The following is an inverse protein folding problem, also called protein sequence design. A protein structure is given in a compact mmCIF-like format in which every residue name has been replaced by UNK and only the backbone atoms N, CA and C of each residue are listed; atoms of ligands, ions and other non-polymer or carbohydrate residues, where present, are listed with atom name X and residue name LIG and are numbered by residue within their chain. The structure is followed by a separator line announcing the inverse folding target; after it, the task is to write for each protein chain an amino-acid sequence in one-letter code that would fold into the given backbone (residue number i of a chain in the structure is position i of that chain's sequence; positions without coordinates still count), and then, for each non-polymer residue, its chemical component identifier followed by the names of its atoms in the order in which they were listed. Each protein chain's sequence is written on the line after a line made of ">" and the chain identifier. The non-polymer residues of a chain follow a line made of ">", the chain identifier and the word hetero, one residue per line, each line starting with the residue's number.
data_IF_178322913730
#
_entry.id   IF_178322913730
#
_cell.length_a   1.000
_cell.length_b   1.000
_cell.length_c   1.000
_cell.angle_alpha   90.00
_cell.angle_beta   90.00
_cell.angle_gamma   90.00
#
_symmetry.space_group_name_H-M   'P 1'
#
loop_
_entity.id
_entity.type
_entity.pdbx_description
1 polymer ?
#
# COMPACT_ATOMS: atom_id res chain seq x y z
N UNK A 1 20.94 -6.61 -11.35
CA UNK A 1 19.50 -7.11 -10.50
C UNK A 1 19.62 -8.05 -9.95
N UNK A 2 20.63 -9.03 -10.17
CA UNK A 2 19.66 -10.09 -9.74
C UNK A 2 19.89 -10.45 -7.93
N UNK A 3 20.19 -9.74 -6.85
CA UNK A 3 19.98 -9.13 -5.98
C UNK A 3 19.02 -8.57 -5.58
N UNK A 4 18.23 -7.47 -6.67
CA UNK A 4 17.14 -6.98 -6.35
C UNK A 4 16.29 -7.50 -5.65
N UNK A 5 15.10 -8.56 -5.70
CA UNK A 5 14.59 -8.87 -4.99
C UNK A 5 14.35 -9.04 -3.38
N UNK A 6 15.87 -9.59 -3.20
CA UNK A 6 16.12 -9.66 -1.49
C UNK A 6 16.36 -8.47 -1.19
N UNK A 7 16.89 -7.51 -2.01
CA UNK A 7 17.12 -6.25 -1.30
C UNK A 7 15.72 -5.35 -1.30
N UNK A 8 14.85 -5.08 -2.47
CA UNK A 8 13.33 -4.96 -1.92
C UNK A 8 12.66 -5.92 -1.04
N UNK A 9 12.74 -7.12 -0.53
CA UNK A 9 11.79 -7.24 0.20
C UNK A 9 12.67 -7.29 1.87
N UNK A 10 14.29 -6.77 2.09
CA UNK A 10 14.65 -6.68 2.86
C UNK A 10 14.18 -5.14 3.75
N UNK A 11 13.90 -4.42 2.25
CA UNK A 11 13.78 -3.11 2.73
C UNK A 11 11.96 -3.24 3.10
N UNK A 12 11.18 -3.64 2.44
CA UNK A 12 9.86 -3.91 3.05
C UNK A 12 10.07 -4.86 4.11
N UNK A 13 10.18 -5.77 4.85
CA UNK A 13 10.53 -6.23 6.23
C UNK A 13 11.19 -5.48 7.21
N UNK A 14 12.09 -4.43 6.60
CA UNK A 14 11.98 -3.58 7.41
C UNK A 14 11.84 -2.34 8.64
N UNK A 15 10.20 -2.14 7.31
CA UNK A 15 9.41 -1.28 8.03
C UNK A 15 8.53 -1.79 9.14
N UNK A 16 8.41 -3.44 9.46
CA UNK A 16 7.95 -4.08 10.31
C UNK A 16 8.81 -3.59 11.30
N UNK A 17 10.11 -3.70 11.55
CA UNK A 17 10.73 -3.43 12.51
C UNK A 17 10.54 -1.92 13.00
N UNK A 18 10.81 -1.30 11.98
CA UNK A 18 10.47 0.61 12.06
C UNK A 18 8.96 0.54 12.62
N UNK A 19 8.23 0.13 12.81
CA UNK A 19 6.59 0.26 13.36
C UNK A 19 6.61 -0.76 14.87
N UNK A 20 7.78 -1.74 15.35
CA UNK A 20 7.83 -1.93 16.35
C UNK A 20 8.68 -0.74 17.04
N UNK A 21 9.56 -0.72 16.73
CA UNK A 21 10.76 0.62 17.30
C UNK A 21 9.64 2.12 17.63
N UNK A 22 8.89 1.81 16.73
CA UNK A 22 8.12 3.50 16.79
C UNK A 22 6.60 3.33 17.54
N UNK A 23 6.41 1.80 17.61
CA UNK A 23 5.10 1.61 18.42
C UNK A 23 5.44 1.70 19.51
N UNK A 24 6.68 1.40 20.54
CA UNK A 24 7.30 1.40 21.32
C UNK A 24 7.57 2.88 21.84
N UNK A 25 7.70 4.05 20.80
CA UNK A 25 8.64 5.19 21.49
C UNK A 25 6.86 6.01 21.58
N UNK A 26 5.96 5.50 20.93
CA UNK A 26 4.96 6.42 20.92
C UNK A 26 3.86 5.28 21.79
N UNK A 27 3.60 4.31 22.88
CA UNK A 27 3.12 3.80 23.44
C UNK A 27 1.93 3.06 22.60
N UNK A 28 2.09 2.72 21.27
CA UNK A 28 1.63 1.77 20.49
C UNK A 28 1.42 0.20 20.19
N UNK A 29 0.89 -0.70 20.05
CA UNK A 29 0.71 -1.89 19.89
C UNK A 29 0.41 -2.16 18.17
N UNK A 30 1.56 -1.86 17.17
CA UNK A 30 1.35 -1.99 15.77
C UNK A 30 0.63 -3.23 15.50
N UNK A 31 0.48 -4.20 16.25
CA UNK A 31 -0.25 -5.98 15.91
C UNK A 31 -1.66 -5.35 16.80
N UNK A 32 -1.61 -4.92 17.46
CA UNK A 32 -3.24 -4.43 18.43
C UNK A 32 -4.08 -5.05 17.70
N UNK A 33 -4.50 -4.72 17.12
CA UNK A 33 -6.18 -5.15 16.21
C UNK A 33 -5.74 -6.24 15.17
N UNK A 34 -4.82 -6.91 14.97
CA UNK A 34 -4.40 -8.09 13.96
C UNK A 34 -4.96 -9.14 14.49
N UNK A 35 -6.03 -9.62 13.73
CA UNK A 35 -6.63 -10.83 14.07
C UNK A 35 -7.14 -11.99 12.98
N UNK A 36 -6.51 -13.35 12.84
CA UNK A 36 -6.74 -14.30 11.64
C UNK A 36 -8.32 -13.83 11.75
N UNK A 37 -9.25 -13.53 10.94
CA UNK A 37 -10.54 -13.88 10.97
C UNK A 37 -10.88 -14.37 9.40
N UNK A 38 -11.38 -16.01 9.20
CA UNK A 38 -11.62 -15.84 8.02
C UNK A 38 -13.06 -15.18 7.15
N UNK A 39 -14.02 -14.92 7.83
CA UNK A 39 -14.79 -13.65 7.26
C UNK A 39 -14.28 -12.31 6.78
N UNK A 40 -12.94 -11.50 7.80
CA UNK A 40 -12.40 -10.48 7.22
C UNK A 40 -11.26 -11.00 6.15
N UNK A 41 -10.66 -12.32 6.26
CA UNK A 41 -9.67 -12.38 4.99
C UNK A 41 -10.81 -12.59 3.58
N UNK A 42 -12.01 -12.85 3.55
CA UNK A 42 -12.98 -12.85 2.62
C UNK A 42 -13.33 -11.30 2.11
N UNK A 43 -13.78 -10.93 3.20
CA UNK A 43 -13.88 -9.11 2.53
C UNK A 43 -12.92 -8.65 2.23
N UNK A 44 -11.82 -8.57 2.61
CA UNK A 44 -10.48 -8.37 2.16
C UNK A 44 -10.37 -8.70 1.00
N UNK A 45 -10.66 -9.60 0.23
CA UNK A 45 -10.38 -10.23 -1.05
C UNK A 45 -11.49 -9.40 -1.81
N UNK A 46 -12.50 -9.05 -1.47
CA UNK A 46 -13.33 -8.32 -2.05
C UNK A 46 -13.47 -6.52 -1.75
N UNK A 47 -12.50 -6.25 -0.92
CA UNK A 47 -11.92 -4.90 -1.13
C UNK A 47 -11.14 -4.23 -1.65
N UNK A 48 -10.29 -5.46 -1.84
CA UNK A 48 -9.22 -5.24 -3.04
C UNK A 48 -9.68 -4.78 -4.40
N UNK A 49 -10.97 -5.06 -4.99
CA UNK A 49 -11.81 -4.74 -6.22
C UNK A 49 -11.89 -3.09 -6.27
N UNK A 50 -12.18 -2.44 -5.68
CA UNK A 50 -11.98 -0.73 -5.98
C UNK A 50 -10.74 -0.39 -6.81
N UNK A 51 -9.82 -0.83 -5.63
CA UNK A 51 -8.31 -0.16 -6.20
C UNK A 51 -7.62 -0.69 -7.10
N UNK A 52 -8.05 -1.71 -7.73
CA UNK A 52 -7.53 -3.09 -8.62
C UNK A 52 -8.55 -2.12 -9.89
N UNK A 53 -9.94 -1.74 -10.04
CA UNK A 53 -11.00 -1.17 -10.57
C UNK A 53 -9.83 0.12 -11.01
N UNK A 54 -9.83 1.18 -9.86
CA UNK A 54 -9.22 2.52 -10.23
C UNK A 54 -7.56 2.22 -10.92
N UNK A 55 -6.86 0.63 -10.65
CA UNK A 55 -5.93 0.71 -11.47
C UNK A 55 -6.15 0.84 -12.69
N UNK A 56 -6.99 -0.27 -13.17
CA UNK A 56 -7.29 -0.73 -15.07
C UNK A 56 -7.78 0.71 -15.36
N UNK A 57 -8.89 1.83 -14.54
CA UNK A 57 -9.03 2.82 -15.11
C UNK A 57 -7.87 3.76 -15.69
N UNK A 58 -6.98 4.09 -14.66
CA UNK A 58 -5.93 4.91 -15.20
C UNK A 58 -4.99 4.56 -16.04
N UNK A 59 -4.69 3.25 -16.31
CA UNK A 59 -3.86 2.40 -17.52
C UNK A 59 -4.42 2.48 -18.46
N UNK A 60 -5.87 2.24 -18.92
CA UNK A 60 -6.73 2.26 -19.85
C UNK A 60 -6.78 3.31 -20.36
N UNK A 61 -7.11 4.70 -19.40
CA UNK A 61 -7.17 5.87 -20.37
C UNK A 61 -6.20 7.12 -19.28
N UNK A 62 -5.07 7.12 -19.62
CA UNK A 62 -4.20 7.78 -18.86
C UNK A 62 -3.89 9.35 -19.36
N UNK A 63 -4.99 9.97 -18.73
CA UNK A 63 -5.18 11.27 -19.02
C UNK A 63 -4.65 12.25 -18.02
N UNK A 64 -3.83 13.48 -18.53
CA UNK A 64 -3.34 14.54 -17.75
C UNK A 64 -2.47 14.08 -17.05
N UNK A 65 -2.17 14.02 -15.93
CA UNK A 65 -0.95 13.91 -14.34
C UNK A 65 -1.21 12.12 -14.58
N UNK A 66 -2.01 11.27 -15.01
CA UNK A 66 -1.62 10.44 -14.98
C UNK A 66 -0.94 9.50 -15.70
N UNK A 67 -0.77 10.17 -17.18
CA UNK A 67 0.08 9.86 -18.17
C UNK A 67 1.72 9.53 -17.53
N UNK A 68 2.11 10.34 -16.93
CA UNK A 68 3.40 10.63 -15.75
C UNK A 68 3.32 9.21 -14.86
N UNK A 69 2.33 8.97 -14.41
CA UNK A 69 2.26 7.56 -13.33
C UNK A 69 2.30 6.54 -14.42
N UNK A 70 1.66 5.98 -15.05
CA UNK A 70 1.70 5.45 -16.72
C UNK A 70 3.37 5.26 -16.82
N UNK A 71 3.84 5.89 -17.54
CA UNK A 71 5.45 6.13 -18.04
C UNK A 71 6.39 5.95 -16.68
N UNK A 72 6.44 6.23 -15.36
CA UNK A 72 7.24 5.73 -14.36
C UNK A 72 7.00 4.62 -14.25
N UNK A 73 5.93 3.97 -14.07
CA UNK A 73 5.83 2.06 -14.31
C UNK A 73 5.81 1.50 -14.97
N UNK A 74 6.38 2.11 -16.56
CA UNK A 74 6.93 1.25 -17.85
C UNK A 74 7.99 1.41 -17.69
N UNK A 75 8.84 2.75 -17.51
CA UNK A 75 10.32 2.94 -17.18
C UNK A 75 10.91 2.81 -15.90
N UNK A 76 10.04 2.72 -14.53
CA UNK A 76 11.11 2.17 -13.72
C UNK A 76 10.67 1.23 -12.78
N UNK A 77 9.58 1.05 -12.84
CA UNK A 77 9.02 -0.18 -11.91
C UNK A 77 8.99 -1.21 -12.63
N UNK A 78 8.60 -1.48 -13.86
CA UNK A 78 8.46 -2.88 -14.70
C UNK A 78 9.77 -3.49 -14.81
N UNK A 79 11.33 -2.44 -15.25
CA UNK A 79 12.37 -2.76 -15.22
C UNK A 79 12.99 -2.66 -14.36
N UNK A 80 12.51 -2.94 -13.21
CA UNK A 80 12.99 -3.52 -11.37
C UNK A 80 12.91 -4.40 -11.27
N UNK A 81 11.39 -5.07 -11.61
CA UNK A 81 10.81 -5.93 -10.95
C UNK A 81 10.61 -7.34 -12.24
N UNK A 82 11.30 -6.41 -13.77
CA UNK A 82 10.53 -7.89 -14.69
C UNK A 82 11.35 -9.25 -14.40
N UNK A 83 12.38 -9.25 -13.98
CA UNK A 83 13.23 -10.90 -13.60
C UNK A 83 12.80 -11.20 -12.49
N UNK A 84 11.88 -10.92 -11.57
CA UNK A 84 11.34 -11.38 -10.64
C UNK A 84 10.05 -12.23 -10.66
N UNK A 85 10.32 -13.88 -9.88
CA UNK A 85 9.64 -14.85 -10.24
C UNK A 85 8.54 -14.20 -9.78
N UNK A 86 7.12 -14.97 -9.89
CA UNK A 86 5.58 -14.92 -9.13
C UNK A 86 5.60 -14.57 -7.47
N UNK A 87 6.65 -15.90 -7.02
CA UNK A 87 7.09 -15.70 -5.69
C UNK A 87 7.63 -15.11 -4.99
N UNK A 88 8.60 -14.53 -5.50
CA UNK A 88 9.38 -13.21 -5.03
C UNK A 88 8.39 -11.93 -4.98
N UNK A 89 7.82 -11.54 -5.81
CA UNK A 89 6.55 -10.45 -6.11
C UNK A 89 5.86 -10.69 -5.15
N UNK A 90 5.36 -11.56 -4.23
CA UNK A 90 4.44 -12.19 -3.77
C UNK A 90 5.20 -12.11 -2.35
N UNK A 91 6.14 -12.36 -1.85
CA UNK A 91 7.05 -11.81 -0.78
C UNK A 91 7.03 -10.63 -0.79
N UNK A 92 7.43 -9.89 -1.70
CA UNK A 92 7.22 -8.74 -1.57
C UNK A 92 6.19 -8.10 -1.15
N UNK A 93 5.49 -8.25 -1.99
CA UNK A 93 3.81 -7.34 -1.34
C UNK A 93 3.27 -8.05 -0.15
N UNK A 94 3.68 -9.31 0.15
CA UNK A 94 2.83 -9.88 1.62
C UNK A 94 3.80 -8.68 2.61
N UNK A 95 5.24 -8.42 2.66
CA UNK A 95 6.37 -7.55 3.08
C UNK A 95 5.42 -6.35 3.52
N UNK A 96 5.70 -5.31 2.29
CA UNK A 96 4.72 -4.38 1.93
C UNK A 96 3.51 -4.16 2.58
N UNK A 97 2.37 -5.23 2.21
CA UNK A 97 1.08 -4.99 3.20
C UNK A 97 1.29 -5.49 4.65
N UNK A 98 1.82 -6.10 4.91
CA UNK A 98 2.35 -5.87 6.32
C UNK A 98 2.88 -5.19 7.14
N UNK A 99 4.18 -4.80 6.86
CA UNK A 99 5.04 -3.80 7.08
C UNK A 99 4.28 -1.89 6.95
N UNK A 100 3.85 -1.87 6.04
CA UNK A 100 3.04 -0.49 5.60
C UNK A 100 1.90 -0.61 6.42
N UNK A 101 1.21 -1.42 6.92
CA UNK A 101 0.03 -1.56 7.70
C UNK A 101 0.47 -1.83 8.91
N UNK A 102 1.27 -1.77 9.58
CA UNK A 102 1.32 -2.42 11.26
C UNK A 102 1.99 -0.47 11.14
N UNK A 103 3.09 -0.06 10.06
CA UNK A 103 3.38 1.19 10.81
C UNK A 103 2.60 2.55 10.34
N UNK A 104 1.61 2.50 9.69
CA UNK A 104 0.67 3.55 9.01
C UNK A 104 -0.55 3.24 10.22
N UNK A 105 -1.19 1.73 9.72
CA UNK A 105 -2.33 1.93 11.09
C UNK A 105 -2.06 1.67 12.58
N UNK A 106 -1.37 0.80 12.84
CA UNK A 106 -0.83 -0.25 13.82
C UNK A 106 -0.18 1.31 14.41
N UNK A 107 0.64 1.92 14.03
CA UNK A 107 1.05 3.18 14.71
C UNK A 107 1.13 4.47 14.18
N UNK A 108 1.22 5.12 13.72
CA UNK A 108 0.72 6.77 12.90
C UNK A 108 -0.23 6.94 13.34
N UNK A 109 -1.45 6.67 12.02
CA UNK A 109 -2.86 6.49 12.51
C UNK A 109 -3.51 6.65 14.03
N UNK A 110 -3.03 5.32 14.63
CA UNK A 110 -3.12 4.99 16.10
C UNK A 110 -3.42 6.21 17.00
N UNK A 111 -1.83 6.43 16.85
CA UNK A 111 -0.84 7.72 17.64
C UNK A 111 -1.52 9.27 17.49
N UNK A 112 -2.07 9.13 16.14
CA UNK A 112 -2.96 10.50 15.62
C UNK A 112 -3.81 10.71 16.33
N UNK A 113 -4.98 9.56 16.22
CA UNK A 113 -5.94 9.47 16.80
C UNK A 113 -6.00 9.51 18.37
N UNK A 114 -5.21 9.28 18.96
CA UNK A 114 -5.13 8.95 20.54
C UNK A 114 -4.24 10.42 20.99
N UNK A 115 -3.78 11.16 20.52
CA UNK A 115 -3.28 12.07 20.47
C UNK A 115 -4.26 13.97 20.55
N UNK A 116 -5.42 13.38 20.07
CA UNK A 116 -6.71 14.55 20.09
C UNK A 116 -7.63 13.98 20.20
N UNK A 117 -8.27 14.43 21.75
CA UNK A 117 -9.80 13.83 22.58
C UNK A 117 -10.44 14.03 21.69
N UNK A 118 -11.66 13.04 22.06
CA UNK A 118 -13.39 13.27 21.43
C UNK A 118 -12.91 12.75 20.14
N UNK A 119 -14.48 12.71 19.55
CA UNK A 119 -15.23 12.06 18.93
C UNK A 119 -14.41 12.05 17.11
N UNK A 120 -13.45 13.45 17.16
CA UNK A 120 -12.76 13.14 15.85
C UNK A 120 -11.56 12.95 15.89
N UNK A 121 -11.40 11.81 16.83
CA UNK A 121 -9.49 11.84 16.64
C UNK A 121 -9.48 10.55 15.85
N UNK A 122 -10.13 9.69 15.73
CA UNK A 122 -10.33 8.88 14.57
C UNK A 122 -10.50 8.99 13.34
N UNK A 123 -11.15 10.37 13.05
CA UNK A 123 -11.50 11.10 11.54
C UNK A 123 -9.70 11.49 11.17
N UNK A 124 -9.41 12.52 12.43
CA UNK A 124 -8.42 13.21 12.69
C UNK A 124 -6.56 12.23 12.16
N UNK A 125 -6.58 10.92 12.91
CA UNK A 125 -5.61 10.04 12.65
C UNK A 125 -5.85 9.79 11.30
N UNK A 126 -6.95 9.38 10.78
CA UNK A 126 -7.00 8.60 9.19
C UNK A 126 -6.96 9.65 8.59
N UNK A 127 -6.31 11.08 8.71
CA UNK A 127 -6.55 11.93 7.30
C UNK A 127 -5.30 12.08 7.35
N UNK A 128 -4.76 12.15 8.61
CA UNK A 128 -3.12 12.39 8.88
C UNK A 128 -2.38 11.58 8.40
N UNK A 129 -2.33 10.15 8.54
CA UNK A 129 -1.76 8.89 8.28
C UNK A 129 -1.69 9.13 6.59
N UNK A 130 -3.41 9.16 6.08
CA UNK A 130 -3.35 9.01 4.07
C UNK A 130 -2.48 10.27 3.78
N UNK A 131 -2.53 12.01 4.76
CA UNK A 131 -1.54 12.22 4.06
C UNK A 131 -0.09 12.39 4.02
N UNK A 132 0.07 11.71 5.18
CA UNK A 132 1.91 11.27 5.28
C UNK A 132 2.09 10.36 4.47
N UNK A 133 1.48 9.55 4.42
CA UNK A 133 1.01 8.33 3.00
C UNK A 133 1.55 8.70 1.68
N UNK A 134 0.71 9.69 1.27
CA UNK A 134 0.92 10.30 -0.13
C UNK A 134 2.12 11.11 -0.16
N UNK A 135 2.90 12.10 0.96
CA UNK A 135 3.69 12.57 1.17
C UNK A 135 5.22 11.58 0.79
N UNK A 136 5.06 10.43 1.74
CA UNK A 136 6.03 9.52 1.59
C UNK A 136 6.11 8.63 -0.10
N UNK A 137 4.84 8.94 -0.70
CA UNK A 137 5.21 8.72 -2.02
C UNK A 137 4.86 9.31 -3.07
N UNK A 138 6.00 10.50 -2.53
CA UNK A 138 5.93 11.80 -3.61
C UNK A 138 6.91 10.85 -4.72
N UNK A 139 6.51 10.61 -5.72
CA UNK A 139 7.44 10.86 -7.47
C UNK A 139 7.02 11.92 -8.11
N UNK A 140 5.50 11.96 -8.39
CA UNK A 140 4.65 12.92 -8.78
C UNK A 140 3.56 13.60 -8.01
N UNK A 141 3.18 14.63 -7.85
CA UNK A 141 2.15 15.13 -7.48
C UNK A 141 0.75 14.36 -7.64
N UNK A 142 1.03 13.41 -8.41
CA UNK A 142 -0.49 12.98 -9.11
C UNK A 142 -0.30 11.75 -8.38
N UNK A 143 0.61 11.43 -8.23
CA UNK A 143 1.24 9.54 -7.23
C UNK A 143 1.05 10.02 -6.17
N UNK A 144 1.69 10.96 -5.43
CA UNK A 144 1.12 11.19 -3.55
C UNK A 144 -0.39 11.38 -3.69
N UNK A 145 -1.32 12.07 -4.11
CA UNK A 145 -2.81 11.76 -4.61
C UNK A 145 -2.95 10.59 -4.14
N UNK A 146 -2.88 10.25 -5.01
CA UNK A 146 -3.68 8.49 -5.45
C UNK A 146 -2.77 7.33 -4.71
N UNK A 147 -1.92 7.60 -4.11
CA UNK A 147 -1.03 7.15 -2.75
C UNK A 147 -1.79 7.34 -1.67
N UNK A 148 -1.99 8.87 -0.96
CA UNK A 148 -2.92 9.10 -0.29
C UNK A 148 -4.41 8.79 -0.17
N UNK A 149 -5.15 9.18 -1.01
CA UNK A 149 -6.26 8.46 -1.42
C UNK A 149 -6.76 6.58 -0.94
N UNK A 150 -5.35 6.10 -2.09
CA UNK A 150 -5.51 4.56 -1.02
C UNK A 150 -5.14 4.63 0.36
N UNK A 151 -4.31 5.40 0.75
CA UNK A 151 -3.58 5.05 2.56
C UNK A 151 -5.36 6.01 3.34
N UNK A 152 -6.17 6.60 2.94
CA UNK A 152 -7.38 7.21 3.22
C UNK A 152 -7.99 5.71 3.16
N UNK A 153 -8.43 4.66 1.85
CA UNK A 153 -9.24 3.66 1.81
C UNK A 153 -8.72 3.03 3.13
N UNK A 154 -7.51 2.26 2.74
CA UNK A 154 -7.06 1.31 3.71
C UNK A 154 -6.92 1.80 5.18
N UNK A 155 -7.06 3.00 5.72
CA UNK A 155 -7.34 3.25 7.32
C UNK A 155 -8.49 3.29 7.41
N UNK A 156 -9.90 3.93 6.04
CA UNK A 156 -11.25 3.75 6.65
C UNK A 156 -11.48 2.28 6.60
N UNK A 157 -10.84 1.40 6.03
CA UNK A 157 -11.60 -0.33 5.83
C UNK A 157 -10.90 -0.78 7.39
N UNK A 158 -9.65 0.01 7.80
CA UNK A 158 -9.33 -0.67 9.33
C UNK A 158 -10.22 -0.12 10.62
N UNK A 159 -10.41 1.21 10.09
CA UNK A 159 -11.41 1.51 11.57
C UNK A 159 -12.79 0.85 10.93
N UNK A 160 -13.21 0.55 9.78
CA UNK A 160 -14.68 0.09 9.60
C UNK A 160 -14.64 -1.24 10.04
N UNK A 161 -13.77 -2.40 10.12
CA UNK A 161 -13.52 -3.41 10.24
C UNK A 161 -13.18 -3.82 12.02
N UNK A 162 -12.33 -3.13 12.70
CA UNK A 162 -11.95 -3.06 13.55
C UNK A 162 -10.72 -3.71 13.33
N UNK A 163 -10.55 -4.36 12.24
CA UNK A 163 -9.24 -6.02 12.08
C UNK A 163 -7.69 -5.00 10.96
N UNK A 164 -7.03 -5.46 11.67
CA UNK A 164 -5.74 -4.88 11.36
C UNK A 164 -5.56 -6.27 10.20
N UNK A 165 -5.66 -6.97 9.59
CA UNK A 165 -5.79 -8.37 8.83
C UNK A 165 -6.02 -7.86 7.31
N UNK A 166 -7.44 -7.25 7.61
CA UNK A 166 -8.33 -6.31 6.18
C UNK A 166 -7.39 -5.93 5.17
N UNK A 167 -7.00 -4.17 5.96
CA UNK A 167 -6.14 -3.64 5.17
C UNK A 167 -4.65 -4.24 4.88
N UNK A 168 -4.15 -5.05 5.17
CA UNK A 168 -2.82 -5.85 5.25
C UNK A 168 -3.23 -7.29 3.84
N UNK A 169 -3.95 -7.41 3.84
CA UNK A 169 -4.72 -8.22 2.52
C UNK A 169 -4.61 -7.21 1.27
N UNK A 170 -6.04 -6.10 1.78
CA UNK A 170 -6.29 -5.45 0.87
C UNK A 170 -4.86 -4.74 -0.21
N UNK A 171 -3.80 -4.63 0.49
CA UNK A 171 -2.76 -3.63 0.22
C UNK A 171 -1.60 -4.72 -0.63
N UNK A 172 -1.27 -5.76 0.00
CA UNK A 172 -0.60 -6.98 0.08
C UNK A 172 -1.03 -7.57 -1.42
N UNK A 173 -2.39 -8.19 -1.45
CA UNK A 173 -3.28 -8.52 -2.66
C UNK A 173 -3.16 -7.38 -3.52
N UNK A 174 -3.22 -6.20 -3.32
CA UNK A 174 -3.14 -4.88 -4.32
C UNK A 174 -1.96 -5.38 -5.38
N UNK A 175 -0.86 -5.02 -4.64
CA UNK A 175 0.70 -5.01 -4.78
C UNK A 175 0.57 -6.03 -5.55
N UNK A 176 0.90 -7.22 -5.09
CA UNK A 176 0.99 -8.53 -6.29
C UNK A 176 -0.05 -8.63 -7.47
N UNK A 177 -0.89 -8.46 -6.94
CA UNK A 177 -1.80 -8.41 -8.73
C UNK A 177 -1.69 -7.41 -9.85
N UNK A 178 -1.10 -5.93 -8.95
CA UNK A 178 -0.56 -4.77 -10.06
C UNK A 178 0.80 -5.39 -10.35
N UNK A 179 2.00 -5.45 -10.08
CA UNK A 179 3.32 -6.13 -9.92
C UNK A 179 3.26 -7.52 -10.78
N UNK A 180 2.03 -8.04 -10.89
CA UNK A 180 2.23 -9.50 -11.49
C UNK A 180 1.48 -8.98 -13.11
N UNK A 181 0.56 -8.04 -12.99
CA UNK A 181 0.13 -8.10 -13.90
C UNK A 181 0.96 -7.16 -14.95
N UNK A 182 1.93 -5.50 -14.44
CA UNK A 182 2.85 -4.95 -15.23
C UNK A 182 3.72 -6.06 -15.83
N UNK A 183 4.43 -7.22 -15.02
CA UNK A 183 5.34 -7.69 -15.65
C UNK A 183 5.17 -8.85 -16.41
N UNK A 184 4.53 -9.95 -15.81
CA UNK A 184 3.92 -10.99 -16.79
C UNK A 184 3.12 -10.70 -17.81
N UNK A 185 2.06 -9.46 -17.49
CA UNK A 185 1.10 -10.24 -18.85
C UNK A 185 1.16 -8.59 -19.49
N UNK A 186 1.57 -7.48 -19.13
CA UNK A 186 1.81 -6.13 -19.62
C UNK A 186 2.97 -5.68 -20.00
N UNK A 187 4.35 -6.74 -19.96
CA UNK A 187 5.94 -6.11 -20.09
C UNK A 187 5.95 -5.29 -21.42
N UNK A 188 5.90 -3.95 -21.26
CA UNK A 188 6.73 -3.19 -21.80
C UNK A 188 5.93 -2.21 -23.11
N UNK A 189 4.49 -1.88 -22.81
CA UNK A 189 3.40 -0.95 -23.89
C UNK A 189 4.11 0.52 -23.33
N UNK A 190 4.91 0.66 -23.89
CA UNK A 190 5.19 2.75 -24.24
C UNK A 190 4.34 3.23 -24.46
N UNK A 191 3.77 4.48 -23.57
CA UNK A 191 2.91 5.09 -24.66
C UNK A 191 3.38 5.74 -25.70
N UNK A 192 4.30 5.10 -26.67
CA UNK A 192 4.66 5.79 -27.89
C UNK A 192 4.22 4.62 -28.91
N UNK A 193 3.24 3.90 -28.24
CA UNK A 193 2.23 3.32 -29.51
C UNK A 193 0.67 3.63 -29.86
N UNK A 194 0.79 4.86 -29.37
CA UNK A 194 -0.79 5.50 -29.18
C UNK A 194 -0.65 7.02 -29.62
#
# INVERSE_FOLDING_TARGET
>A
MKHFPLMAAAFEGSLVALAIALGWLLGTSPLETFRFDPYDALLAIGATVPPLALFWLYIKFPLGPLKEIVRLMDETLVPLFRDCRLAQLAVIAALAGLGEEMLFRGVVQTAASEWIAGPCGPWIGLLAAAVLFGLLHTITPAYALLAGLIGLYLGWLWMATGNLLVPVIVHGLYDFLVLAYLVKIRPGKSLQGA
#
